data_IF_390782250543
#
_entry.id   IF_390782250543
#
_cell.length_a   1.000
_cell.length_b   1.000
_cell.length_c   1.000
_cell.angle_alpha   90.00
_cell.angle_beta   90.00
_cell.angle_gamma   90.00
#
_symmetry.space_group_name_H-M   'P 1'
#
loop_
_entity.id
_entity.type
_entity.pdbx_description
1 polymer ?
#
# COMPACT_ATOMS: atom_id res chain seq x y z
N UNK A 1 24.02 2.18 23.92
CA UNK A 1 23.48 1.54 22.68
C UNK A 1 22.10 1.63 22.30
N UNK A 2 20.91 2.35 23.07
CA UNK A 2 19.47 2.24 22.63
C UNK A 2 19.73 3.48 21.26
N UNK A 3 20.64 4.91 21.19
CA UNK A 3 20.82 6.07 20.97
C UNK A 3 21.58 5.41 19.13
N UNK A 4 22.69 4.39 18.75
CA UNK A 4 23.13 3.58 18.07
C UNK A 4 21.85 2.56 17.41
N UNK A 5 21.24 2.52 18.32
CA UNK A 5 20.14 0.97 17.51
C UNK A 5 19.31 2.22 16.90
N UNK A 6 18.40 3.20 17.34
CA UNK A 6 17.52 4.12 16.86
C UNK A 6 18.68 4.51 15.18
N UNK A 7 19.76 5.12 15.72
CA UNK A 7 20.41 5.35 14.10
C UNK A 7 20.04 4.29 13.31
N UNK A 8 20.71 3.19 13.38
CA UNK A 8 20.86 2.44 12.68
C UNK A 8 19.62 1.87 12.07
N UNK A 9 18.27 2.02 12.44
CA UNK A 9 17.08 1.74 12.71
C UNK A 9 16.10 2.69 11.54
N UNK A 10 16.51 3.67 12.07
CA UNK A 10 16.56 4.91 10.72
C UNK A 10 16.75 4.62 9.43
N UNK A 11 17.86 4.17 9.40
CA UNK A 11 18.94 3.58 8.35
C UNK A 11 18.26 2.79 7.16
N UNK A 12 17.38 1.59 8.21
CA UNK A 12 16.97 0.34 7.61
C UNK A 12 15.43 0.96 7.09
N UNK A 13 15.65 1.95 7.99
CA UNK A 13 13.52 2.23 7.15
C UNK A 13 13.89 3.09 6.04
N UNK A 14 14.73 3.80 5.85
CA UNK A 14 15.58 4.49 4.61
C UNK A 14 15.74 3.97 3.64
N UNK A 15 16.64 2.85 4.09
CA UNK A 15 16.75 2.05 2.73
C UNK A 15 15.31 0.96 1.96
N UNK A 16 14.68 0.05 3.32
CA UNK A 16 13.62 -0.16 3.09
C UNK A 16 12.21 0.46 2.38
N UNK A 17 12.29 1.89 2.84
CA UNK A 17 11.72 2.75 1.93
C UNK A 17 11.47 2.87 0.40
N UNK A 18 13.32 2.99 0.57
CA UNK A 18 13.36 3.42 -0.65
C UNK A 18 13.32 1.88 -2.19
N UNK A 19 13.76 1.04 -1.43
CA UNK A 19 13.57 -0.38 -2.16
C UNK A 19 12.47 -0.64 -2.81
N UNK A 20 11.54 -0.63 -1.54
CA UNK A 20 9.92 -0.86 -1.34
C UNK A 20 9.35 0.47 -2.51
N UNK A 21 9.85 1.56 -2.69
CA UNK A 21 9.43 2.52 -3.29
C UNK A 21 9.92 2.67 -4.99
N UNK A 22 10.80 1.94 -4.94
CA UNK A 22 11.42 1.77 -6.50
C UNK A 22 10.78 0.27 -6.95
N UNK A 23 10.31 -0.65 -6.28
CA UNK A 23 9.18 -1.34 -7.00
C UNK A 23 8.31 -1.34 -6.86
N UNK A 24 7.79 -0.78 -5.78
CA UNK A 24 6.12 -0.15 -6.21
C UNK A 24 5.14 1.04 -7.25
N UNK A 25 6.53 1.87 -7.52
CA UNK A 25 6.13 2.56 -9.06
C UNK A 25 6.46 2.01 -10.19
N UNK A 26 6.99 0.91 -10.06
CA UNK A 26 7.11 0.25 -11.62
C UNK A 26 6.32 -0.98 -12.19
N UNK A 27 5.82 -1.76 -10.82
CA UNK A 27 5.55 -2.97 -10.89
C UNK A 27 4.29 -3.09 -11.93
N UNK A 28 3.45 -2.27 -12.19
CA UNK A 28 2.30 -2.40 -13.05
C UNK A 28 3.10 -1.71 -14.26
N UNK A 29 3.85 -0.89 -14.83
CA UNK A 29 4.74 -0.96 -16.26
C UNK A 29 5.26 -2.25 -16.37
N UNK A 30 5.66 -2.95 -15.10
CA UNK A 30 6.45 -3.76 -15.57
C UNK A 30 5.66 -4.75 -16.00
N UNK A 31 4.82 -5.15 -15.39
CA UNK A 31 3.64 -6.23 -15.89
C UNK A 31 2.99 -6.19 -17.75
N UNK A 32 2.96 -4.74 -17.62
CA UNK A 32 2.70 -4.52 -18.59
C UNK A 32 3.40 -4.58 -19.74
N UNK A 33 4.90 -3.94 -19.49
CA UNK A 33 5.33 -3.79 -20.97
C UNK A 33 6.41 -4.90 -21.14
N UNK A 34 6.69 -5.91 -19.94
CA UNK A 34 7.38 -6.93 -19.96
C UNK A 34 6.81 -8.23 -20.20
N UNK A 35 5.56 -8.25 -19.83
CA UNK A 35 5.32 -9.36 -19.84
C UNK A 35 3.66 -9.18 -20.80
N UNK A 36 3.06 -7.88 -21.22
CA UNK A 36 2.29 -7.99 -22.03
C UNK A 36 0.62 -8.22 -21.42
N UNK A 37 0.25 -8.35 -20.01
CA UNK A 37 -0.58 -8.99 -19.71
C UNK A 37 -2.04 -7.39 -20.44
N UNK A 38 -2.93 -8.26 -20.18
CA UNK A 38 -4.39 -8.14 -20.15
C UNK A 38 -4.83 -7.74 -18.79
N UNK A 39 -6.30 -7.02 -18.92
CA UNK A 39 -6.62 -6.08 -17.50
C UNK A 39 -7.46 -7.59 -16.14
N UNK A 40 -7.40 -8.56 -17.06
CA UNK A 40 -7.94 -9.93 -16.02
C UNK A 40 -6.28 -10.35 -15.72
N UNK A 41 -5.45 -10.41 -16.16
CA UNK A 41 -4.40 -11.44 -16.09
C UNK A 41 -3.65 -9.82 -14.46
N UNK A 42 -4.16 -8.92 -14.76
CA UNK A 42 -3.66 -7.53 -14.25
C UNK A 42 -4.08 -7.72 -12.64
N UNK A 43 -5.31 -8.33 -12.32
CA UNK A 43 -6.22 -8.64 -11.34
C UNK A 43 -6.17 -9.92 -11.09
N UNK A 44 -5.59 -10.60 -11.36
CA UNK A 44 -5.45 -12.49 -10.72
C UNK A 44 -3.91 -12.22 -9.97
N UNK A 45 -2.78 -11.24 -10.86
CA UNK A 45 -1.81 -10.73 -10.10
C UNK A 45 -1.60 -10.63 -8.74
N UNK A 46 -3.22 -9.98 -7.85
CA UNK A 46 -2.84 -9.71 -6.71
C UNK A 46 -3.24 -10.83 -5.70
N UNK A 47 -3.67 -12.23 -6.33
CA UNK A 47 -3.88 -13.18 -5.34
C UNK A 47 -2.34 -13.92 -5.06
N UNK A 48 -1.12 -13.70 -5.78
CA UNK A 48 0.17 -14.15 -5.26
C UNK A 48 0.46 -13.03 -4.35
N UNK A 49 0.36 -11.67 -4.55
CA UNK A 49 1.01 -10.72 -4.35
C UNK A 49 0.35 -10.33 -2.71
N UNK A 50 -0.97 -11.06 -2.36
CA UNK A 50 -1.38 -10.31 -1.24
C UNK A 50 -1.88 -11.32 -0.66
N UNK A 51 -1.87 -13.22 -0.91
CA UNK A 51 -1.95 -14.16 -0.12
C UNK A 51 -0.98 -14.28 1.09
N UNK A 52 0.19 -14.03 0.57
CA UNK A 52 1.07 -13.63 1.97
C UNK A 52 0.78 -12.84 2.90
N UNK A 53 0.24 -12.06 3.05
CA UNK A 53 -0.42 -11.44 4.04
C UNK A 53 -1.03 -12.27 4.86
N UNK A 54 -2.09 -12.68 4.53
CA UNK A 54 -2.95 -13.70 5.23
C UNK A 54 -2.19 -14.85 5.57
N UNK A 55 -1.14 -15.12 5.24
CA UNK A 55 -0.04 -16.47 6.12
C UNK A 55 0.92 -16.11 7.05
N UNK A 56 0.75 -14.41 6.57
CA UNK A 56 1.72 -13.91 7.70
C UNK A 56 1.66 -14.36 9.46
N UNK A 57 0.17 -14.36 9.83
CA UNK A 57 0.04 -14.81 11.13
C UNK A 57 0.68 -15.98 11.41
N UNK A 58 0.45 -17.06 10.58
CA UNK A 58 0.93 -18.14 10.78
C UNK A 58 2.49 -17.92 11.11
N UNK A 59 3.24 -17.60 9.72
CA UNK A 59 4.66 -17.27 9.72
C UNK A 59 5.26 -16.71 10.92
N UNK A 60 4.56 -15.34 11.61
CA UNK A 60 5.19 -14.96 12.88
C UNK A 60 4.50 -15.72 13.96
N UNK A 61 4.22 -16.47 14.38
CA UNK A 61 3.58 -17.88 15.12
C UNK A 61 4.57 -18.72 15.41
N UNK A 62 5.10 -19.12 14.31
CA UNK A 62 6.19 -20.45 13.55
C UNK A 62 7.41 -19.90 13.79
N UNK A 63 8.04 -18.72 13.83
CA UNK A 63 9.31 -18.05 13.31
C UNK A 63 9.40 -17.23 15.12
N UNK A 64 8.14 -17.47 16.14
CA UNK A 64 8.69 -16.49 17.19
C UNK A 64 9.89 -16.20 18.00
N UNK A 65 10.02 -17.79 17.66
CA UNK A 65 11.59 -18.07 18.50
C UNK A 65 12.47 -17.08 17.89
N UNK A 66 12.28 -16.60 17.56
CA UNK A 66 13.59 -16.08 16.50
C UNK A 66 13.65 -14.47 17.15
N UNK A 67 12.78 -14.09 17.76
CA UNK A 67 12.64 -12.58 18.32
C UNK A 67 12.39 -11.39 16.59
N UNK A 68 11.87 -10.63 17.29
CA UNK A 68 11.64 -9.81 15.71
C UNK A 68 12.88 -9.00 14.92
N UNK A 69 13.74 -9.18 15.56
CA UNK A 69 15.28 -8.28 14.42
C UNK A 69 15.63 -9.01 13.96
N UNK A 70 15.41 -10.81 14.06
CA UNK A 70 15.64 -12.01 12.92
C UNK A 70 14.29 -12.21 12.45
N UNK A 71 13.52 -11.90 12.57
CA UNK A 71 12.21 -12.83 11.88
C UNK A 71 12.20 -11.36 10.90
N UNK A 72 12.59 -10.38 10.80
CA UNK A 72 12.76 -8.87 9.90
C UNK A 72 14.44 -9.09 9.02
N UNK A 73 15.37 -9.63 9.52
CA UNK A 73 16.24 -10.11 8.82
C UNK A 73 15.51 -11.11 7.48
N UNK A 74 15.23 -12.27 8.50
CA UNK A 74 14.35 -13.35 7.20
C UNK A 74 13.27 -12.91 6.12
N UNK A 75 12.69 -11.97 6.43
CA UNK A 75 11.76 -10.96 5.81
C UNK A 75 12.49 -10.28 4.59
N UNK A 76 13.35 -9.23 4.96
CA UNK A 76 14.26 -8.51 3.70
C UNK A 76 15.23 -10.01 3.24
N UNK A 77 15.45 -10.80 3.46
CA UNK A 77 16.39 -11.94 2.51
C UNK A 77 15.40 -11.88 1.78
N UNK A 78 13.93 -12.78 2.24
CA UNK A 78 12.92 -13.00 1.05
C UNK A 78 12.58 -11.57 -0.09
N UNK A 79 12.32 -10.47 0.54
CA UNK A 79 12.15 -9.14 -0.30
C UNK A 79 13.42 -9.35 -1.61
N UNK A 80 15.19 -9.29 -0.75
CA UNK A 80 15.68 -9.25 -1.99
C UNK A 80 16.05 -10.39 -2.65
N UNK A 81 15.46 -11.87 -2.44
CA UNK A 81 15.46 -13.00 -3.67
C UNK A 81 14.50 -12.69 -4.65
N UNK A 82 13.53 -12.16 -4.33
CA UNK A 82 12.54 -11.68 -5.35
C UNK A 82 13.06 -10.20 -5.97
N UNK A 83 13.63 -9.72 -5.52
CA UNK A 83 14.24 -8.47 -6.30
C UNK A 83 15.42 -9.20 -6.97
N UNK A 84 16.40 -10.13 -6.99
CA UNK A 84 17.17 -10.52 -7.46
C UNK A 84 16.93 -11.27 -9.05
N UNK A 85 15.84 -11.97 -8.64
CA UNK A 85 15.39 -12.94 -10.08
C UNK A 85 14.45 -11.58 -10.84
N UNK A 86 13.76 -10.55 -10.52
CA UNK A 86 12.74 -9.34 -10.90
C UNK A 86 14.22 -8.85 -11.79
N UNK A 87 14.79 -8.17 -11.43
CA UNK A 87 16.00 -7.38 -11.68
C UNK A 87 17.10 -8.03 -12.20
N UNK A 88 17.55 -9.17 -12.80
CA UNK A 88 18.88 -9.86 -13.21
C UNK A 88 18.47 -10.99 -14.04
N UNK A 89 17.29 -11.92 -13.65
CA UNK A 89 16.96 -13.06 -14.36
C UNK A 89 16.14 -13.26 -15.60
N UNK A 90 15.31 -12.04 -15.53
CA UNK A 90 14.73 -11.98 -16.92
C UNK A 90 13.13 -12.80 -16.38
N UNK A 91 12.87 -12.88 -15.95
CA UNK A 91 11.98 -14.57 -15.36
C UNK A 91 11.05 -14.46 -16.33
N UNK A 92 10.50 -15.75 -16.64
CA UNK A 92 8.87 -16.10 -17.77
C UNK A 92 7.98 -15.87 -16.38
N UNK A 93 6.81 -15.56 -17.09
CA UNK A 93 5.76 -15.03 -16.08
C UNK A 93 5.39 -16.10 -15.34
N UNK A 94 5.03 -17.29 -15.20
CA UNK A 94 5.23 -18.44 -14.21
C UNK A 94 5.81 -17.85 -13.12
N UNK A 95 7.70 -18.15 -13.50
CA UNK A 95 8.72 -17.82 -11.91
C UNK A 95 8.31 -16.16 -11.99
N UNK A 96 8.67 -15.62 -12.52
CA UNK A 96 7.87 -13.89 -11.83
C UNK A 96 7.10 -14.22 -10.67
N UNK A 97 5.45 -14.55 -10.82
CA UNK A 97 4.70 -15.08 -10.22
C UNK A 97 4.97 -15.49 -8.77
N UNK A 98 5.71 -16.41 -9.05
CA UNK A 98 6.73 -16.92 -7.67
C UNK A 98 7.50 -16.31 -6.81
N UNK A 99 8.10 -15.28 -7.63
CA UNK A 99 9.15 -14.57 -6.79
C UNK A 99 8.45 -13.52 -6.55
N UNK A 100 7.45 -12.78 -6.78
CA UNK A 100 6.64 -11.83 -6.44
C UNK A 100 5.85 -12.52 -5.41
N UNK A 101 5.59 -13.59 -4.92
CA UNK A 101 5.26 -14.22 -3.92
C UNK A 101 6.01 -14.08 -2.91
N UNK A 102 7.14 -14.39 -3.04
CA UNK A 102 8.54 -14.70 -2.22
C UNK A 102 8.62 -12.98 -1.69
N UNK A 103 8.63 -12.38 -2.23
CA UNK A 103 8.68 -10.99 -2.64
C UNK A 103 7.60 -10.66 -1.52
N UNK A 104 6.67 -10.43 -1.94
CA UNK A 104 5.43 -9.93 -1.21
C UNK A 104 5.23 -10.38 0.62
N UNK A 105 5.39 -11.93 0.48
CA UNK A 105 6.12 -12.74 1.58
C UNK A 105 7.01 -12.03 2.64
N UNK A 106 7.81 -11.37 2.10
CA UNK A 106 8.87 -10.74 2.99
C UNK A 106 8.81 -9.22 3.85
N UNK A 107 7.92 -8.72 2.51
CA UNK A 107 7.44 -7.52 2.29
C UNK A 107 6.36 -7.25 3.96
N UNK A 108 5.31 -8.00 3.79
CA UNK A 108 4.20 -8.39 4.66
C UNK A 108 4.41 -8.98 5.63
N UNK A 109 5.89 -9.71 6.13
CA UNK A 109 5.97 -10.19 7.29
C UNK A 109 7.03 -9.13 8.17
N UNK A 110 7.64 -8.38 6.98
CA UNK A 110 8.24 -7.07 8.00
C UNK A 110 7.37 -5.99 8.60
N UNK A 111 6.02 -5.95 7.53
CA UNK A 111 5.49 -5.09 8.34
C UNK A 111 5.05 -4.80 9.53
N UNK A 112 4.43 -5.67 10.29
CA UNK A 112 4.28 -5.53 11.96
C UNK A 112 5.70 -5.68 13.07
N UNK A 113 6.66 -6.22 12.26
CA UNK A 113 7.72 -6.54 12.95
C UNK A 113 8.28 -4.82 12.80
N UNK A 114 8.42 -4.28 12.29
CA UNK A 114 8.61 -2.58 11.78
C UNK A 114 7.83 -1.77 12.68
N UNK A 115 6.60 -2.38 13.14
CA UNK A 115 6.16 -1.60 13.79
C UNK A 115 6.32 -1.72 15.61
N UNK A 116 6.68 -3.40 15.95
CA UNK A 116 7.09 -3.54 16.81
C UNK A 116 8.09 -2.92 17.26
N UNK A 117 8.94 -2.62 16.25
CA UNK A 117 10.89 -2.59 16.45
C UNK A 117 10.89 -0.78 16.99
N UNK A 118 9.83 -0.42 16.13
CA UNK A 118 9.53 1.21 16.20
C UNK A 118 8.69 1.53 17.60
N UNK A 119 7.58 0.71 18.11
CA UNK A 119 7.97 0.55 19.73
C UNK A 119 8.81 0.40 20.81
N UNK A 120 9.23 -0.02 20.69
CA UNK A 120 10.49 -0.99 21.35
C UNK A 120 11.71 0.13 21.74
N UNK A 121 11.76 0.71 20.48
CA UNK A 121 12.78 2.01 20.35
C UNK A 121 12.32 3.29 20.60
N UNK A 122 11.03 3.51 20.68
CA UNK A 122 10.20 4.83 21.33
C UNK A 122 10.50 4.87 22.48
N UNK A 123 10.63 6.34 22.86
CA UNK A 123 11.00 7.02 24.56
C UNK A 123 8.93 6.75 24.77
N UNK A 124 9.65 6.10 26.21
CA UNK A 124 8.09 5.56 26.97
C UNK A 124 6.80 7.15 27.24
N UNK A 125 8.12 8.57 27.24
CA UNK A 125 6.74 9.93 27.28
C UNK A 125 6.84 10.18 25.91
N UNK A 126 7.51 10.12 25.32
CA UNK A 126 7.36 10.61 23.58
C UNK A 126 6.95 9.33 22.22
N UNK A 127 6.13 8.65 22.62
CA UNK A 127 5.97 7.44 21.83
C UNK A 127 5.28 7.83 20.53
N UNK A 128 4.54 8.53 20.53
CA UNK A 128 3.78 9.37 19.05
C UNK A 128 4.85 9.81 18.35
N UNK A 129 5.86 10.87 19.32
CA UNK A 129 6.28 11.97 18.33
C UNK A 129 7.27 11.02 18.18
N UNK A 130 7.52 9.75 18.04
CA UNK A 130 9.00 9.00 18.20
C UNK A 130 7.95 8.07 16.49
N UNK A 131 7.19 7.38 16.90
CA UNK A 131 6.86 6.88 15.87
C UNK A 131 6.82 7.70 14.17
N UNK A 132 5.60 8.97 14.65
CA UNK A 132 5.61 9.96 13.53
C UNK A 132 6.65 10.50 12.99
N UNK A 133 7.89 10.57 13.58
CA UNK A 133 9.34 10.31 12.90
C UNK A 133 9.58 9.13 12.15
N UNK A 134 9.24 7.84 12.59
CA UNK A 134 9.72 7.07 11.34
C UNK A 134 8.51 7.02 10.52
N UNK A 135 7.45 7.28 10.67
CA UNK A 135 6.68 7.25 9.49
C UNK A 135 7.11 8.24 8.34
N UNK A 136 7.76 9.58 8.98
CA UNK A 136 8.18 10.48 8.44
C UNK A 136 9.19 10.58 7.40
N UNK A 137 10.13 9.41 7.89
CA UNK A 137 11.29 9.25 7.13
C UNK A 137 10.91 7.72 6.50
N UNK A 138 9.53 7.52 6.37
CA UNK A 138 9.39 6.35 5.61
C UNK A 138 8.74 6.85 4.35
N UNK A 139 8.08 7.98 4.66
CA UNK A 139 7.27 8.54 3.57
C UNK A 139 8.09 9.66 2.93
N UNK A 140 9.08 9.94 3.44
CA UNK A 140 10.26 10.92 2.42
C UNK A 140 10.75 9.95 1.84
N UNK A 141 11.85 8.75 2.04
CA UNK A 141 12.14 8.31 1.21
C UNK A 141 11.37 7.30 0.23
N UNK A 142 10.46 7.11 0.54
CA UNK A 142 9.11 6.60 -0.70
C UNK A 142 9.10 7.71 -1.71
N UNK A 143 8.99 8.66 -0.72
CA UNK A 143 9.06 10.24 -2.02
C UNK A 143 10.49 10.47 -3.04
N UNK A 144 11.47 9.86 -2.49
CA UNK A 144 12.12 10.20 -2.78
C UNK A 144 12.79 8.86 -4.11
N UNK A 145 12.75 7.96 -4.08
CA UNK A 145 12.09 6.62 -4.64
C UNK A 145 11.07 6.96 -6.05
N UNK A 146 10.12 7.86 -6.12
CA UNK A 146 9.33 8.37 -6.86
C UNK A 146 10.07 9.00 -7.94
N UNK A 147 10.74 9.87 -7.42
CA UNK A 147 11.35 11.03 -7.74
C UNK A 147 12.96 10.10 -8.71
N UNK A 148 13.62 9.41 -8.24
CA UNK A 148 14.46 8.33 -8.91
C UNK A 148 13.84 7.80 -10.29
N UNK A 149 12.68 7.07 -9.56
CA UNK A 149 11.94 6.64 -10.93
C UNK A 149 11.67 7.16 -11.79
N UNK A 150 11.49 8.46 -11.75
CA UNK A 150 11.23 9.29 -12.57
C UNK A 150 11.94 9.99 -13.61
N UNK A 151 12.74 10.59 -12.73
CA UNK A 151 13.98 11.06 -13.63
C UNK A 151 14.79 9.69 -14.45
N UNK A 152 15.05 8.50 -13.83
CA UNK A 152 15.61 7.29 -14.35
C UNK A 152 14.83 7.09 -15.78
N UNK A 153 13.60 6.58 -15.60
CA UNK A 153 12.80 6.53 -17.13
C UNK A 153 12.81 7.80 -17.88
N UNK A 154 12.96 8.89 -17.32
CA UNK A 154 12.78 10.15 -18.30
C UNK A 154 13.86 10.14 -19.35
N UNK A 155 15.09 9.79 -18.47
CA UNK A 155 16.69 9.68 -18.95
C UNK A 155 16.72 8.65 -19.75
N UNK A 156 15.86 7.59 -19.74
CA UNK A 156 16.00 6.45 -20.07
C UNK A 156 17.08 5.84 -19.64
N UNK A 157 18.01 6.41 -18.48
CA UNK A 157 18.71 5.58 -17.67
C UNK A 157 18.38 4.19 -17.06
N UNK A 158 16.74 3.98 -16.56
CA UNK A 158 16.08 2.59 -16.74
C UNK A 158 14.97 2.53 -17.56
N UNK A 159 14.90 1.06 -18.11
CA UNK A 159 14.08 0.28 -19.29
C UNK A 159 14.05 -0.83 -18.95
N UNK A 160 12.87 -1.33 -19.50
CA UNK A 160 12.22 -2.69 -19.06
C UNK A 160 12.59 -3.53 -20.33
N UNK A 161 13.34 -3.17 -21.47
CA UNK A 161 14.54 -3.96 -22.61
C UNK A 161 15.89 -4.77 -22.25
N UNK A 162 16.15 -3.55 -21.19
CA UNK A 162 17.80 -4.44 -20.97
C UNK A 162 17.24 -5.41 -19.96
N UNK A 163 18.29 -6.75 -20.26
CA UNK A 163 18.42 -8.16 -19.17
C UNK A 163 18.63 -7.63 -17.80
N UNK A 164 19.08 -6.47 -17.46
CA UNK A 164 19.30 -5.68 -15.80
C UNK A 164 17.61 -5.09 -16.32
N UNK A 165 16.91 -4.90 -14.77
CA UNK A 165 16.05 -4.09 -14.79
C UNK A 165 16.45 -3.19 -13.89
N UNK A 166 17.50 -2.43 -13.96
CA UNK A 166 17.97 -1.81 -13.18
C UNK A 166 17.49 -0.79 -11.81
N UNK A 167 15.90 -0.54 -11.61
CA UNK A 167 15.35 -0.19 -10.78
C UNK A 167 15.02 -1.34 -9.71
N UNK A 168 14.15 -2.90 -9.97
CA UNK A 168 15.11 -3.82 -9.21
C UNK A 168 16.40 -4.06 -8.60
N UNK A 169 17.09 -3.80 -9.36
CA UNK A 169 18.52 -4.05 -9.11
C UNK A 169 18.87 -3.33 -7.71
N UNK A 170 18.57 -1.88 -8.55
CA UNK A 170 18.82 -1.12 -7.15
C UNK A 170 17.92 -1.11 -5.62
N UNK A 171 17.46 -1.70 -6.33
CA UNK A 171 15.98 -2.06 -4.69
C UNK A 171 16.82 -3.31 -4.21
N UNK A 172 16.88 -3.90 -4.52
CA UNK A 172 17.65 -4.79 -4.20
C UNK A 172 19.51 -4.49 -3.60
N UNK A 173 19.72 -4.28 -4.38
CA UNK A 173 21.23 -3.34 -3.28
C UNK A 173 20.66 -2.68 -1.77
N UNK A 174 19.89 -1.69 -1.71
CA UNK A 174 19.30 -1.33 -0.72
C UNK A 174 18.85 -2.14 0.35
N UNK A 175 18.12 -2.78 -0.09
CA UNK A 175 17.78 -4.28 0.73
C UNK A 175 19.02 -4.84 1.29
N UNK A 176 19.81 -5.23 0.53
CA UNK A 176 20.98 -5.88 0.79
C UNK A 176 21.48 -5.24 2.12
N UNK A 177 21.82 -3.81 2.22
CA UNK A 177 22.15 -2.77 2.65
C UNK A 177 21.42 -2.87 3.83
N UNK A 178 19.97 -3.12 4.17
CA UNK A 178 18.80 -3.30 4.93
C UNK A 178 19.33 -4.57 6.33
N UNK A 179 19.35 -5.37 4.90
CA UNK A 179 19.51 -7.10 6.24
C UNK A 179 20.91 -6.78 6.55
N UNK A 180 22.07 -5.99 6.21
CA UNK A 180 23.37 -5.87 7.03
C UNK A 180 23.34 -5.21 8.27
N UNK A 181 22.19 -4.08 8.24
CA UNK A 181 21.97 -3.22 9.31
C UNK A 181 21.45 -3.63 10.13
N UNK A 182 20.04 -4.78 9.75
CA UNK A 182 19.38 -5.58 10.86
C UNK A 182 20.16 -6.50 11.50
N UNK A 183 20.98 -7.13 10.84
CA UNK A 183 21.85 -8.67 11.60
C UNK A 183 22.61 -7.45 12.40
N UNK A 184 23.30 -6.28 12.01
CA UNK A 184 23.90 -5.27 13.30
C UNK A 184 22.99 -4.76 14.27
N UNK A 185 21.68 -4.36 14.25
CA UNK A 185 20.96 -4.41 15.05
C UNK A 185 20.45 -5.54 16.12
N UNK A 186 20.36 -6.79 15.27
CA UNK A 186 19.81 -8.22 15.80
C UNK A 186 21.06 -8.51 17.14
N UNK A 187 22.39 -7.97 16.47
CA UNK A 187 23.68 -8.51 17.58
C UNK A 187 23.80 -7.52 18.47
N UNK A 188 23.53 -6.80 18.66
CA UNK A 188 23.55 -5.39 19.04
C UNK A 188 22.43 -5.36 20.68
N UNK A 189 21.31 -5.89 20.29
CA UNK A 189 20.45 -5.72 21.24
C UNK A 189 19.68 -7.03 21.61
N UNK A 190 19.52 -7.11 23.06
CA UNK A 190 19.13 -8.65 23.20
C UNK A 190 17.70 -8.99 22.98
N UNK A 191 17.55 -9.52 22.53
CA UNK A 191 16.19 -10.52 22.06
C UNK A 191 14.95 -10.44 22.92
N UNK A 192 14.13 -9.48 22.73
CA UNK A 192 12.87 -9.34 23.73
C UNK A 192 12.02 -10.42 23.70
N UNK A 193 11.36 -10.97 24.65
CA UNK A 193 10.43 -12.41 24.13
C UNK A 193 9.57 -11.88 23.38
N UNK A 194 8.97 -13.25 22.41
CA UNK A 194 8.27 -13.55 21.36
C UNK A 194 7.04 -12.88 21.56
N UNK A 195 5.99 -12.35 20.51
CA UNK A 195 5.16 -11.49 20.26
C UNK A 195 3.71 -12.48 21.01
N UNK A 196 3.40 -12.23 21.64
CA UNK A 196 2.17 -12.04 22.12
C UNK A 196 0.68 -12.56 21.04
N UNK A 197 0.82 -13.76 20.76
CA UNK A 197 -0.62 -13.70 19.58
C UNK A 197 -1.67 -12.97 20.01
N UNK A 198 -1.55 -12.43 19.65
CA UNK A 198 -3.49 -11.32 20.04
C UNK A 198 -4.38 -12.42 18.97
N UNK A 199 -4.95 -13.14 19.69
CA UNK A 199 -6.21 -14.13 19.11
C UNK A 199 -7.14 -12.60 18.52
N UNK A 200 -7.76 -12.50 17.12
CA UNK A 200 -8.71 -12.30 16.61
C UNK A 200 -9.99 -11.68 17.64
N UNK A 201 -10.53 -10.61 17.24
CA UNK A 201 -11.60 -10.64 18.13
C UNK A 201 -12.97 -10.17 17.18
N UNK A 202 -13.63 -10.93 17.13
CA UNK A 202 -15.37 -10.42 16.00
C UNK A 202 -16.31 -9.46 16.93
N UNK A 203 -16.87 -8.51 16.96
CA UNK A 203 -17.97 -8.10 17.68
C UNK A 203 -18.97 -7.50 17.25
N UNK A 204 -20.09 -7.82 17.32
CA UNK A 204 -21.37 -7.13 16.58
C UNK A 204 -21.26 -5.58 16.71
N UNK A 205 -20.91 -5.24 18.12
CA UNK A 205 -21.05 -3.76 18.20
C UNK A 205 -19.65 -3.16 17.26
N UNK A 206 -18.81 -3.46 16.70
CA UNK A 206 -18.34 -2.97 15.80
C UNK A 206 -18.40 -3.33 14.48
N UNK A 207 -19.42 -3.50 14.15
CA UNK A 207 -20.42 -3.22 12.76
C UNK A 207 -19.82 -2.43 11.59
N UNK A 208 -20.09 -0.81 12.13
CA UNK A 208 -19.48 -0.03 11.25
C UNK A 208 -18.20 0.45 10.52
N UNK A 209 -17.26 -0.20 12.20
CA UNK A 209 -15.56 -0.47 11.79
C UNK A 209 -15.92 -1.60 10.35
N UNK A 210 -16.12 -2.93 10.42
CA UNK A 210 -15.91 -3.73 9.58
C UNK A 210 -16.76 -3.25 7.65
N UNK A 211 -17.54 -2.41 8.24
CA UNK A 211 -18.64 -2.16 6.74
C UNK A 211 -17.36 -1.28 6.26
N UNK A 212 -16.55 -0.21 6.73
CA UNK A 212 -16.05 1.05 6.50
C UNK A 212 -14.81 0.03 5.75
N UNK A 213 -14.27 -0.39 6.66
CA UNK A 213 -12.72 -1.83 6.64
C UNK A 213 -13.29 -2.42 5.11
N UNK A 214 -14.46 -3.32 4.83
CA UNK A 214 -14.51 -4.14 4.05
C UNK A 214 -14.96 -2.95 2.42
N UNK A 215 -15.26 -2.19 2.45
CA UNK A 215 -15.23 -0.76 1.42
C UNK A 215 -13.63 -0.49 1.33
N UNK A 216 -13.52 0.07 2.47
CA UNK A 216 -12.30 0.25 2.38
C UNK A 216 -11.13 -0.47 1.69
N UNK A 217 -11.09 -1.74 1.94
CA UNK A 217 -10.23 -2.67 1.12
C UNK A 217 -10.87 -2.92 -0.39
N UNK A 218 -11.98 -2.46 -0.64
CA UNK A 218 -12.27 -2.71 -1.91
C UNK A 218 -12.04 -1.53 -3.06
N UNK A 219 -11.82 -0.15 -2.50
CA UNK A 219 -11.54 0.97 -3.14
C UNK A 219 -10.56 1.05 -3.39
N UNK A 220 -9.25 0.40 -2.13
CA UNK A 220 -7.87 0.57 -1.82
C UNK A 220 -7.51 -0.51 -2.94
N UNK A 221 -7.68 -1.27 -3.71
CA UNK A 221 -7.80 -2.07 -4.73
C UNK A 221 -7.88 -1.61 -5.69
N UNK A 222 -8.95 -0.72 -6.29
CA UNK A 222 -8.71 -0.24 -7.49
C UNK A 222 -8.28 0.83 -7.79
N UNK A 223 -7.74 1.73 -6.18
CA UNK A 223 -7.08 2.28 -6.43
C UNK A 223 -5.11 2.01 -7.32
N UNK A 224 -4.92 1.16 -6.34
CA UNK A 224 -3.66 0.61 -6.49
C UNK A 224 -3.41 -0.11 -7.94
N UNK A 225 -4.50 -0.64 -8.29
CA UNK A 225 -4.19 -1.92 -9.49
C UNK A 225 -4.92 -1.23 -10.62
N UNK A 226 -5.75 -0.86 -10.61
CA UNK A 226 -7.14 -0.43 -11.72
C UNK A 226 -6.71 1.48 -12.12
N UNK A 227 -6.66 2.07 -11.03
CA UNK A 227 -6.25 3.30 -11.51
C UNK A 227 -4.95 4.32 -11.74
N UNK A 228 -3.86 3.28 -11.82
CA UNK A 228 -2.68 3.60 -12.60
C UNK A 228 -2.65 2.66 -13.57
N UNK A 229 -3.88 1.67 -14.13
CA UNK A 229 -3.64 0.39 -15.09
C UNK A 229 -4.49 1.47 -16.03
N UNK A 230 -5.58 2.76 -15.76
CA UNK A 230 -6.12 3.43 -16.93
C UNK A 230 -4.85 4.19 -17.52
N UNK A 231 -3.69 5.19 -16.40
CA UNK A 231 -2.63 5.47 -17.02
C UNK A 231 -1.81 5.00 -18.15
N UNK A 232 -1.51 3.49 -17.20
CA UNK A 232 -0.72 2.84 -18.75
C UNK A 232 -0.89 2.11 -19.79
N UNK A 233 -2.21 1.37 -19.60
CA UNK A 233 -3.18 0.45 -20.98
C UNK A 233 -3.90 1.60 -21.46
N UNK A 234 -4.45 2.40 -21.03
CA UNK A 234 -5.90 3.45 -21.98
C UNK A 234 -4.90 4.48 -22.61
N UNK A 235 -3.75 4.88 -21.68
CA UNK A 235 -2.99 6.18 -22.40
C UNK A 235 -1.50 5.86 -22.53
N UNK A 236 -1.32 4.69 -22.67
CA UNK A 236 0.00 4.16 -23.23
C UNK A 236 1.12 4.99 -22.67
N UNK A 237 1.08 5.45 -21.11
CA UNK A 237 1.81 6.29 -20.34
C UNK A 237 2.76 4.99 -19.94
N UNK A 238 3.97 5.80 -19.81
CA UNK A 238 5.62 5.32 -19.08
C UNK A 238 5.58 5.10 -17.47
N UNK A 239 6.64 4.07 -16.87
CA UNK A 239 6.52 4.89 -15.98
C UNK A 239 6.96 5.82 -15.10
N UNK A 240 7.67 6.78 -15.58
CA UNK A 240 7.93 8.56 -15.41
C UNK A 240 6.68 8.85 -15.00
N UNK A 241 5.58 9.12 -15.85
CA UNK A 241 4.62 9.21 -15.84
C UNK A 241 3.33 8.76 -14.64
N UNK A 242 4.03 7.73 -14.09
CA UNK A 242 2.97 6.83 -13.09
C UNK A 242 4.05 7.71 -11.77
N UNK A 243 5.07 7.74 -11.72
CA UNK A 243 5.93 8.05 -10.97
C UNK A 243 5.91 9.48 -10.14
N UNK A 244 5.80 10.54 -11.68
CA UNK A 244 5.05 12.03 -11.31
C UNK A 244 4.21 12.24 -10.37
N UNK A 245 2.96 11.14 -11.19
CA UNK A 245 1.46 11.05 -10.57
C UNK A 245 1.53 11.06 -8.91
N UNK A 246 2.46 10.14 -8.76
CA UNK A 246 2.79 9.61 -7.32
C UNK A 246 3.32 10.53 -6.61
N UNK A 247 4.45 11.02 -6.91
CA UNK A 247 4.81 12.34 -6.33
C UNK A 247 3.95 13.82 -6.31
N UNK A 248 3.67 13.63 -7.05
CA UNK A 248 2.10 14.62 -6.80
C UNK A 248 0.89 14.42 -5.87
N UNK A 249 0.66 13.15 -5.54
CA UNK A 249 -0.08 12.75 -4.75
C UNK A 249 0.11 12.45 -3.37
N UNK A 250 1.72 12.35 -2.91
CA UNK A 250 2.49 12.46 -1.98
C UNK A 250 2.78 14.12 -1.98
N UNK A 251 2.70 15.14 -2.36
CA UNK A 251 3.10 16.30 -2.26
C UNK A 251 1.30 16.75 -1.64
N UNK A 252 0.68 16.50 -2.44
CA UNK A 252 -1.41 16.74 -2.20
C UNK A 252 -1.36 16.51 -1.21
N UNK A 253 -1.02 15.19 -0.35
CA UNK A 253 -1.41 14.24 0.54
C UNK A 253 -0.75 15.06 2.15
N UNK A 254 0.28 15.71 1.74
CA UNK A 254 1.26 16.36 2.47
C UNK A 254 0.04 17.52 3.41
N UNK A 255 -0.56 18.33 2.45
CA UNK A 255 -1.39 19.19 2.74
C UNK A 255 -2.65 18.68 3.33
N UNK A 256 -3.88 17.99 2.38
CA UNK A 256 -4.99 16.56 3.14
C UNK A 256 -4.73 16.01 4.25
N UNK A 257 -4.00 15.55 4.74
CA UNK A 257 -3.91 14.74 5.78
C UNK A 257 -3.43 15.83 7.26
N UNK A 258 -2.87 16.92 7.41
CA UNK A 258 -3.24 17.37 8.39
C UNK A 258 -5.11 18.48 8.30
N UNK A 259 -5.74 18.97 6.92
CA UNK A 259 -6.54 19.94 7.03
C UNK A 259 -7.44 18.54 7.68
N UNK A 260 -7.75 17.29 6.98
CA UNK A 260 -8.50 16.03 7.31
C UNK A 260 -8.21 15.67 9.12
N UNK A 261 -7.17 16.05 9.73
CA UNK A 261 -7.22 15.53 10.83
C UNK A 261 -8.31 16.71 11.42
N UNK A 262 -7.99 17.93 11.53
CA UNK A 262 -8.54 19.22 12.17
C UNK A 262 -9.92 19.03 11.82
N UNK A 263 -10.34 19.22 10.70
CA UNK A 263 -11.93 18.11 10.50
C UNK A 263 -12.32 17.70 11.39
N UNK A 264 -11.56 16.17 11.27
CA UNK A 264 -12.06 14.99 12.24
C UNK A 264 -12.49 15.05 13.93
N UNK A 265 -11.43 16.63 14.29
CA UNK A 265 -11.31 16.68 15.50
C UNK A 265 -12.73 17.91 15.72
N UNK A 266 -13.01 18.71 14.29
CA UNK A 266 -14.05 19.12 14.63
C UNK A 266 -15.46 18.75 14.52
N UNK A 267 -15.68 17.97 13.42
CA UNK A 267 -16.69 17.54 12.91
C UNK A 267 -17.19 16.06 13.62
N UNK A 268 -16.26 15.39 14.18
CA UNK A 268 -16.40 14.00 14.93
C UNK A 268 -16.59 12.78 13.44
N UNK A 269 -16.40 11.28 14.04
CA UNK A 269 -16.61 10.31 13.08
C UNK A 269 -17.68 10.43 11.89
N UNK A 270 -18.83 10.91 12.33
CA UNK A 270 -20.36 10.51 11.95
C UNK A 270 -19.72 11.34 10.57
N UNK A 271 -20.11 12.83 10.74
CA UNK A 271 -19.98 13.29 9.58
C UNK A 271 -18.93 12.98 8.73
N UNK A 272 -17.47 12.78 9.03
CA UNK A 272 -16.23 12.57 8.45
C UNK A 272 -16.85 11.61 7.90
N UNK A 273 -17.36 10.32 8.35
CA UNK A 273 -17.67 9.02 7.29
C UNK A 273 -18.84 9.70 6.76
N UNK A 274 -19.36 10.86 5.90
CA UNK A 274 -20.68 10.85 5.45
C UNK A 274 -19.56 11.96 4.29
N UNK A 275 -18.91 12.74 5.01
CA UNK A 275 -17.81 13.54 3.87
C UNK A 275 -16.61 12.44 2.65
N UNK A 276 -16.27 11.20 3.59
CA UNK A 276 -15.61 10.18 2.87
C UNK A 276 -16.73 10.06 1.76
N UNK A 277 -17.86 9.26 1.91
CA UNK A 277 -18.69 8.74 0.84
C UNK A 277 -18.66 9.38 0.09
N UNK A 278 -19.12 10.79 0.37
CA UNK A 278 -19.22 11.63 -0.82
C UNK A 278 -18.07 12.20 -1.81
N UNK A 279 -16.81 12.10 -1.05
CA UNK A 279 -15.70 12.09 -1.47
C UNK A 279 -15.48 11.23 -2.70
N UNK A 280 -15.34 9.75 -2.36
CA UNK A 280 -15.27 8.33 -2.72
C UNK A 280 -16.50 8.66 -4.54
N UNK A 281 -17.99 8.69 -3.85
CA UNK A 281 -18.87 8.66 -4.73
C UNK A 281 -18.26 9.46 -5.91
N UNK A 282 -17.96 10.92 -5.56
CA UNK A 282 -17.58 11.97 -6.41
C UNK A 282 -16.48 11.39 -7.28
N UNK A 283 -15.54 11.32 -6.87
CA UNK A 283 -13.80 11.01 -7.41
C UNK A 283 -13.97 9.73 -8.12
N UNK A 284 -14.24 9.21 -7.58
CA UNK A 284 -14.19 7.64 -8.58
C UNK A 284 -15.44 7.35 -9.76
N UNK A 285 -16.15 8.20 -9.05
CA UNK A 285 -17.60 8.44 -10.54
C UNK A 285 -16.98 9.15 -11.85
N UNK A 286 -16.08 10.39 -11.20
CA UNK A 286 -15.45 11.15 -11.89
C UNK A 286 -14.22 10.63 -12.85
N UNK A 287 -13.35 9.47 -12.20
CA UNK A 287 -11.90 8.72 -12.80
C UNK A 287 -13.28 7.92 -13.84
N UNK A 288 -14.36 6.91 -13.55
CA UNK A 288 -15.10 6.09 -14.41
C UNK A 288 -15.71 6.57 -15.55
N UNK A 289 -16.20 8.02 -15.41
CA UNK A 289 -16.49 8.50 -16.80
C UNK A 289 -15.17 8.91 -17.86
N UNK A 290 -14.52 9.44 -16.99
CA UNK A 290 -13.01 9.70 -17.90
C UNK A 290 -12.31 8.80 -18.50
N UNK A 291 -12.24 7.38 -17.75
CA UNK A 291 -12.11 6.18 -18.18
C UNK A 291 -13.24 5.69 -19.45
N UNK A 292 -13.78 5.59 -19.57
CA UNK A 292 -14.74 5.56 -20.24
C UNK A 292 -14.75 5.91 -21.61
N UNK A 293 -14.46 7.04 -21.24
CA UNK A 293 -14.06 7.99 -22.42
C UNK A 293 -12.81 7.55 -23.45
N UNK A 294 -12.27 7.29 -22.88
CA UNK A 294 -10.32 6.66 -23.38
C UNK A 294 -10.79 5.42 -23.98
N UNK A 295 -11.61 4.63 -23.37
CA UNK A 295 -11.89 3.24 -24.20
C UNK A 295 -12.46 3.09 -26.07
N UNK A 296 -11.16 3.11 -26.88
CA UNK A 296 -11.53 2.65 -27.79
C UNK A 296 -11.00 3.76 -29.10
N UNK A 297 -10.20 4.67 -27.60
CA UNK A 297 -9.50 6.40 -28.46
C UNK A 297 -7.92 5.82 -28.19
N UNK A 298 -7.69 7.01 -28.92
CA UNK A 298 -5.88 7.15 -28.66
C UNK A 298 -5.92 8.58 -28.25
N UNK A 299 -5.20 8.83 -27.56
CA UNK A 299 -5.32 9.89 -26.27
C UNK A 299 -3.51 10.23 -26.35
N UNK A 300 -3.23 11.93 -26.44
CA UNK A 300 -1.94 12.30 -26.11
C UNK A 300 -2.12 13.23 -25.57
N UNK A 301 -0.48 13.06 -24.71
CA UNK A 301 -0.76 14.49 -23.75
C UNK A 301 -0.54 16.16 -24.49
N UNK A 302 -0.93 16.08 -25.55
CA UNK A 302 -1.54 16.87 -26.16
C UNK A 302 -3.22 17.25 -25.67
N UNK A 303 -4.06 15.74 -25.47
CA UNK A 303 -5.21 15.86 -25.46
C UNK A 303 -5.91 16.60 -23.75
N UNK A 304 -7.04 17.78 -23.59
CA UNK A 304 -7.34 18.01 -22.48
C UNK A 304 -7.97 16.75 -21.53
N UNK A 305 -8.44 15.71 -21.95
CA UNK A 305 -9.02 14.29 -21.80
C UNK A 305 -7.99 14.33 -20.67
N UNK A 306 -6.73 13.66 -21.59
CA UNK A 306 -5.58 12.86 -20.97
C UNK A 306 -5.08 13.71 -19.43
N UNK A 307 -5.13 14.78 -19.31
CA UNK A 307 -4.97 15.83 -17.95
C UNK A 307 -6.16 15.66 -16.70
N UNK A 308 -7.17 15.89 -17.49
CA UNK A 308 -8.50 15.80 -16.45
C UNK A 308 -8.60 13.76 -16.11
N UNK A 309 -8.00 12.90 -16.43
CA UNK A 309 -7.79 11.97 -16.41
C UNK A 309 -6.17 11.73 -15.05
N UNK A 310 -5.33 12.36 -15.33
CA UNK A 310 -4.23 12.80 -14.40
C UNK A 310 -5.06 13.24 -13.14
N UNK A 311 -5.65 14.61 -13.13
CA UNK A 311 -6.40 14.92 -12.01
C UNK A 311 -7.51 13.85 -11.26
N UNK A 312 -8.13 13.60 -11.82
CA UNK A 312 -8.91 12.20 -11.39
C UNK A 312 -8.42 10.95 -10.85
N UNK A 313 -7.01 10.81 -11.43
CA UNK A 313 -5.93 9.86 -10.84
C UNK A 313 -5.88 10.58 -9.34
N UNK A 314 -4.97 11.44 -9.20
CA UNK A 314 -4.81 12.20 -7.85
C UNK A 314 -6.29 12.05 -6.95
N UNK A 315 -7.07 12.73 -7.94
CA UNK A 315 -8.11 12.87 -6.56
C UNK A 315 -8.80 11.55 -6.21
N UNK A 316 -8.29 10.31 -6.73
CA UNK A 316 -8.63 8.72 -6.55
C UNK A 316 -7.34 8.04 -5.28
N UNK A 317 -6.68 8.50 -5.77
CA UNK A 317 -4.98 8.24 -4.54
C UNK A 317 -5.40 9.27 -3.22
N UNK A 318 -5.86 9.85 -3.53
CA UNK A 318 -6.17 11.21 -2.02
C UNK A 318 -7.14 10.63 -1.16
N UNK A 319 -7.48 9.68 -1.70
CA UNK A 319 -9.20 9.07 -0.51
C UNK A 319 -8.02 8.45 0.32
N UNK A 320 -7.14 7.82 0.55
CA UNK A 320 -6.23 6.85 1.95
C UNK A 320 -6.41 7.48 2.78
N UNK A 321 -6.08 9.22 2.53
CA UNK A 321 -6.09 10.14 3.36
C UNK A 321 -7.06 9.95 4.85
N UNK A 322 -8.81 9.40 4.39
CA UNK A 322 -9.72 9.16 5.36
C UNK A 322 -8.98 8.07 5.91
N UNK A 323 -8.41 7.31 6.03
CA UNK A 323 -7.78 5.85 6.61
C UNK A 323 -7.79 6.64 7.96
N UNK A 324 -7.58 7.82 8.43
CA UNK A 324 -7.34 8.20 9.86
C UNK A 324 -8.74 7.96 9.98
N UNK A 325 -9.53 8.21 9.54
CA UNK A 325 -11.12 8.23 10.34
C UNK A 325 -11.35 7.08 11.05
N UNK A 326 -10.96 6.06 10.22
CA UNK A 326 -11.46 4.47 10.11
C UNK A 326 -10.86 4.30 11.51
N UNK A 327 -8.99 4.47 12.05
CA UNK A 327 -8.54 4.13 12.98
C UNK A 327 -9.03 4.69 14.34
N UNK A 328 -9.22 5.82 14.14
CA UNK A 328 -10.06 6.99 15.30
C UNK A 328 -11.43 6.55 15.53
N UNK A 329 -11.99 6.01 14.70
CA UNK A 329 -13.75 5.26 14.86
C UNK A 329 -13.63 4.32 16.16
N UNK A 330 -12.59 2.96 15.42
CA UNK A 330 -12.23 1.94 16.24
C UNK A 330 -11.98 2.58 17.94
N UNK A 331 -10.92 3.86 17.69
CA UNK A 331 -10.85 3.81 19.21
C UNK A 331 -11.72 4.55 19.83
N UNK A 332 -13.04 5.04 19.32
CA UNK A 332 -14.05 5.81 19.66
C UNK A 332 -14.91 5.04 20.42
N UNK A 333 -15.49 3.77 19.67
CA UNK A 333 -16.49 2.68 20.31
C UNK A 333 -15.83 1.80 21.06
N UNK A 334 -14.24 1.32 21.22
CA UNK A 334 -13.49 0.35 21.56
C UNK A 334 -14.28 0.48 23.20
N UNK A 335 -14.50 -0.80 23.68
CA UNK A 335 -14.39 -1.08 25.23
C UNK A 335 -13.57 -1.16 26.20
N UNK A 336 -12.86 -1.68 25.80
CA UNK A 336 -11.65 -1.65 25.84
C UNK A 336 -9.91 -1.30 25.48
N UNK A 337 -9.27 -0.77 25.66
CA UNK A 337 -8.12 -0.17 24.86
C UNK A 337 -7.49 -1.78 23.95
N UNK A 338 -7.21 -3.14 24.37
CA UNK A 338 -6.59 -4.06 24.41
C UNK A 338 -7.78 -4.43 23.19
N UNK A 339 -8.89 -4.29 22.89
CA UNK A 339 -10.02 -4.71 22.26
C UNK A 339 -9.74 -3.92 20.19
N UNK A 340 -8.85 -3.09 20.84
CA UNK A 340 -8.54 -1.98 19.26
C UNK A 340 -7.29 -2.66 18.45
N UNK A 341 -6.38 -3.44 19.35
CA UNK A 341 -5.40 -3.83 18.14
C UNK A 341 -5.88 -5.25 17.49
N UNK A 342 -6.64 -5.82 18.41
CA UNK A 342 -7.01 -6.86 17.85
C UNK A 342 -8.19 -6.70 16.85
N UNK A 343 -9.31 -5.71 17.04
CA UNK A 343 -9.93 -5.24 16.01
C UNK A 343 -9.98 -4.70 14.86
N UNK A 344 -8.55 -4.15 14.79
CA UNK A 344 -7.52 -3.61 13.74
C UNK A 344 -6.85 -4.67 13.38
N UNK A 345 -6.48 -5.85 13.83
CA UNK A 345 -5.87 -6.90 12.96
C UNK A 345 -7.30 -7.20 12.00
N UNK A 346 -8.33 -7.48 12.41
CA UNK A 346 -9.37 -8.03 11.92
C UNK A 346 -9.36 -7.23 10.74
N UNK A 347 -9.49 -5.63 10.65
CA UNK A 347 -9.47 -5.30 9.46
C UNK A 347 -8.27 -5.54 8.22
N UNK A 348 -7.17 -5.51 9.14
CA UNK A 348 -6.45 -6.10 8.09
C UNK A 348 -6.08 -7.27 7.25
N UNK A 349 -6.93 -8.59 7.70
CA UNK A 349 -7.12 -9.66 7.61
C UNK A 349 -8.25 -9.40 6.43
N UNK A 350 -9.51 -8.70 6.49
CA UNK A 350 -10.28 -8.56 6.06
C UNK A 350 -9.90 -7.15 3.98
N UNK A 351 -8.93 -6.45 4.36
CA UNK A 351 -8.46 -5.47 3.47
C UNK A 351 -7.23 -6.78 2.58
N UNK A 352 -6.75 -8.00 2.95
CA UNK A 352 -5.74 -8.81 1.80
C UNK A 352 -7.10 -9.69 1.26
N UNK A 353 -7.99 -10.22 2.35
CA UNK A 353 -9.26 -10.63 1.57
C UNK A 353 -9.87 -10.28 0.47
N UNK A 354 -10.32 -8.90 0.77
CA UNK A 354 -10.99 -8.14 -0.56
C UNK A 354 -9.66 -7.58 -1.62
N UNK A 355 -8.53 -7.58 -1.43
CA UNK A 355 -7.79 -7.67 -2.59
C UNK A 355 -7.52 -8.87 -3.33
N UNK A 356 -7.63 -9.82 -2.79
CA UNK A 356 -7.12 -11.32 -3.28
C UNK A 356 -8.75 -11.80 -4.25
N UNK A 357 -9.93 -11.09 -3.76
CA UNK A 357 -11.23 -11.52 -4.51
C UNK A 357 -11.22 -10.43 -5.37
N UNK A 358 -11.83 -9.30 -4.64
CA UNK A 358 -12.08 -7.74 -5.35
C UNK A 358 -10.78 -7.81 -6.95
N UNK A 359 -9.94 -7.82 -6.92
CA UNK A 359 -8.87 -7.30 -7.86
C UNK A 359 -8.96 -8.19 -9.10
N UNK A 360 -9.23 -9.55 -9.10
CA UNK A 360 -9.53 -10.80 -9.80
C UNK A 360 -11.48 -10.26 -10.77
N UNK A 361 -12.12 -10.14 -9.49
CA UNK A 361 -13.53 -9.78 -10.01
C UNK A 361 -13.56 -8.52 -10.81
N UNK A 362 -12.83 -7.51 -10.76
CA UNK A 362 -12.65 -6.15 -11.31
C UNK A 362 -11.58 -5.78 -12.65
N UNK A 363 -11.17 -7.01 -12.57
CA UNK A 363 -10.12 -7.28 -14.22
C UNK A 363 -11.42 -7.79 -14.99
N UNK A 364 -12.06 -8.97 -14.47
CA UNK A 364 -13.44 -9.77 -15.39
C UNK A 364 -14.48 -8.47 -15.77
N UNK A 365 -14.61 -7.65 -14.72
CA UNK A 365 -15.53 -6.54 -14.88
C UNK A 365 -15.15 -5.37 -16.47
N UNK A 366 -13.57 -5.66 -16.30
CA UNK A 366 -12.86 -4.81 -16.94
C UNK A 366 -13.18 -4.88 -18.39
N UNK A 367 -12.59 -6.40 -18.97
CA UNK A 367 -13.10 -7.18 -20.28
C UNK A 367 -14.42 -7.27 -20.28
N UNK A 368 -15.55 -8.00 -19.59
CA UNK A 368 -16.60 -7.66 -19.76
C UNK A 368 -17.17 -6.67 -20.11
N UNK A 369 -17.87 -5.50 -19.03
CA UNK A 369 -18.25 -4.82 -19.17
C UNK A 369 -17.85 -3.19 -20.02
N UNK A 370 -16.51 -3.05 -19.66
CA UNK A 370 -15.68 -2.07 -19.83
C UNK A 370 -15.50 -1.60 -18.37
N UNK A 371 -13.89 -0.38 -18.17
CA UNK A 371 -13.22 -0.02 -17.27
C UNK A 371 -14.26 0.97 -16.29
N UNK A 372 -15.11 1.69 -16.77
CA UNK A 372 -16.13 2.96 -15.68
C UNK A 372 -16.51 2.21 -14.98
N UNK A 373 -17.25 0.63 -14.84
CA UNK A 373 -18.01 -0.04 -14.50
C UNK A 373 -17.08 -0.76 -12.70
N UNK A 374 -15.96 -0.43 -13.13
CA UNK A 374 -14.63 -0.91 -12.36
C UNK A 374 -15.14 0.21 -11.36
N UNK A 375 -15.24 1.66 -11.67
CA UNK A 375 -14.95 2.54 -11.10
C UNK A 375 -16.17 3.18 -10.37
N UNK A 376 -17.34 2.69 -11.33
CA UNK A 376 -18.45 2.81 -10.89
C UNK A 376 -18.91 1.75 -9.46
N UNK A 377 -18.40 0.52 -9.38
CA UNK A 377 -18.56 0.00 -7.98
C UNK A 377 -17.40 0.34 -6.94
N UNK A 378 -16.63 0.76 -7.10
CA UNK A 378 -15.59 1.49 -6.21
C UNK A 378 -16.97 2.68 -6.00
N UNK A 379 -17.26 3.62 -6.23
CA UNK A 379 -17.88 4.73 -5.91
C UNK A 379 -19.16 4.32 -5.17
N UNK A 380 -19.82 2.66 -5.70
CA UNK A 380 -21.53 2.16 -5.18
C UNK A 380 -20.90 1.36 -3.82
N UNK A 381 -19.28 1.40 -4.22
CA UNK A 381 -19.08 0.71 -2.06
C UNK A 381 -19.13 2.08 -1.27
N UNK A 382 -19.24 3.29 -1.62
CA UNK A 382 -19.04 4.44 -0.59
C UNK A 382 -20.66 4.04 0.48
N UNK A 383 -21.92 3.34 0.32
CA UNK A 383 -22.79 3.06 0.53
C UNK A 383 -22.49 2.25 1.70
N UNK A 384 -21.53 1.96 1.98
CA UNK A 384 -21.13 1.09 3.67
C UNK A 384 -20.42 1.97 4.41
N UNK A 385 -19.98 3.04 3.55
CA UNK A 385 -19.36 4.30 4.44
C UNK A 385 -20.62 5.33 5.46
N UNK A 386 -21.75 4.75 4.38
CA UNK A 386 -23.26 5.79 4.51
C UNK A 386 -23.74 4.82 5.83
N UNK A 387 -23.69 3.15 5.79
CA UNK A 387 -24.35 2.69 6.21
C UNK A 387 -23.86 2.74 7.87
N UNK A 388 -22.38 2.65 7.89
CA UNK A 388 -21.82 3.23 8.79
C UNK A 388 -21.75 4.08 9.75
N UNK A 389 -21.81 5.14 9.53
CA UNK A 389 -22.38 6.68 9.75
C UNK A 389 -23.75 6.15 10.38
N UNK A 390 -24.46 5.90 9.55
CA UNK A 390 -25.95 5.65 10.37
C UNK A 390 -26.06 4.77 11.41
N UNK A 391 -24.72 4.01 11.36
CA UNK A 391 -24.89 3.09 12.87
C UNK A 391 -24.11 3.42 13.92
N UNK A 392 -23.18 4.74 13.57
CA UNK A 392 -22.47 5.45 14.34
C UNK A 392 -23.41 5.95 15.28
N UNK A 393 -23.27 5.96 16.86
CA UNK A 393 -23.79 6.39 17.61
C UNK A 393 -22.89 7.90 17.29
N UNK A 394 -23.82 9.52 17.66
CA UNK A 394 -22.89 10.66 18.06
C UNK A 394 -22.21 10.33 19.11
N UNK A 395 -21.04 10.26 18.54
CA UNK A 395 -19.47 10.35 19.76
C UNK A 395 -18.73 11.63 19.69
#
# INVERSE_FOLDING_TARGET
NRQRAVRLFVAVLALTALANGLGSNIFSNYFNEVFHIDSVQRGFIEIPRESPGILCMVLVAALGLLGNLWMSVVAQVLVLVGLVVMGWMSPDYGTMLVFLFINSLGMHLFMPLNDAISMDLADRDKVGATLGKFKGVNTLFAMIAAIIVFFGFRTRLFSFEQETILPFALAAGLTAGAVILLVCMARLMPQKNPVKNHKLMFRKRYMPYYLVTLAYGCQKRIKIVFAPWVIINLLGQGADTVALLTIVTYLAGTWAAPFLGKMLDKLGVKQMLWMEAAYIAVSFTVMGLLAGKLAGGSFSLRDPLTWMVFGAYVLCVLFEQFNMVHSYMMRSIALDPSEITRTLSVGLSVDHIMAIVASPVMGLIWEAWGVQYVFYLAALSALFQIAAAALSRDV
#
